data_IF_268043688015
#
_entry.id   IF_268043688015
#
_cell.length_a   1.000
_cell.length_b   1.000
_cell.length_c   1.000
_cell.angle_alpha   90.00
_cell.angle_beta   90.00
_cell.angle_gamma   90.00
#
_symmetry.space_group_name_H-M   'P 1'
#
loop_
_entity.id
_entity.type
_entity.pdbx_description
1 polymer ?
#
# COMPACT_ATOMS: atom_id res chain seq x y z
N UNK A 1 -40.58 -41.41 -3.89
CA UNK A 1 -39.81 -40.70 -4.13
C UNK A 1 -40.49 -39.74 -5.72
N UNK A 2 -40.16 -38.71 -5.50
CA UNK A 2 -41.19 -37.64 -6.80
C UNK A 2 -40.89 -38.01 -7.57
N UNK A 3 -41.80 -37.39 -8.81
CA UNK A 3 -42.06 -37.86 -10.02
C UNK A 3 -40.60 -37.19 -10.31
N UNK A 4 -40.10 -36.01 -10.05
CA UNK A 4 -39.12 -35.03 -10.41
C UNK A 4 -37.51 -35.58 -10.23
N UNK A 5 -37.33 -36.37 -9.01
CA UNK A 5 -36.10 -36.51 -8.49
C UNK A 5 -36.08 -38.28 -9.32
N UNK A 6 -36.96 -39.05 -9.61
CA UNK A 6 -36.85 -40.41 -10.92
C UNK A 6 -35.82 -40.05 -12.17
N UNK A 7 -37.06 -38.68 -12.63
CA UNK A 7 -36.53 -38.23 -13.81
C UNK A 7 -35.26 -37.29 -14.07
N UNK A 8 -34.85 -36.63 -12.79
CA UNK A 8 -33.61 -35.82 -13.04
C UNK A 8 -32.28 -36.06 -12.02
N UNK A 9 -32.73 -37.36 -11.31
CA UNK A 9 -31.92 -37.74 -10.57
C UNK A 9 -31.71 -37.03 -9.24
N UNK A 10 -32.08 -35.77 -9.01
CA UNK A 10 -32.01 -34.97 -7.80
C UNK A 10 -32.97 -34.31 -7.27
N UNK A 11 -32.58 -33.96 -6.14
CA UNK A 11 -33.71 -33.35 -5.65
C UNK A 11 -34.07 -31.63 -5.79
N UNK A 12 -35.61 -31.28 -5.76
CA UNK A 12 -35.83 -30.26 -6.51
C UNK A 12 -35.53 -29.32 -5.33
N UNK A 13 -34.33 -28.03 -6.06
CA UNK A 13 -34.22 -26.79 -4.60
C UNK A 13 -35.65 -26.17 -3.98
N UNK A 14 -35.47 -26.61 -2.84
CA UNK A 14 -36.88 -25.70 -1.98
C UNK A 14 -35.99 -24.65 -1.53
N UNK A 15 -37.24 -23.63 -0.90
CA UNK A 15 -36.40 -22.16 -0.66
C UNK A 15 -35.65 -21.83 0.89
N UNK A 16 -35.79 -23.14 1.26
CA UNK A 16 -35.33 -23.41 2.79
C UNK A 16 -33.66 -23.83 2.20
N UNK A 17 -33.55 -24.51 0.90
CA UNK A 17 -31.83 -24.66 0.46
C UNK A 17 -31.53 -23.49 -0.20
N UNK A 18 -32.12 -22.28 -0.54
CA UNK A 18 -31.87 -21.32 -1.10
C UNK A 18 -31.09 -20.11 -0.18
N UNK A 19 -32.15 -19.75 1.38
CA UNK A 19 -31.50 -19.43 2.34
C UNK A 19 -30.23 -20.07 2.93
N UNK A 20 -30.06 -21.48 3.30
CA UNK A 20 -29.13 -22.17 3.35
C UNK A 20 -28.07 -22.19 3.09
N UNK A 21 -27.94 -21.80 1.26
CA UNK A 21 -26.76 -21.50 0.15
C UNK A 21 -26.34 -19.86 0.81
N UNK A 22 -27.55 -19.15 0.93
CA UNK A 22 -27.06 -18.10 1.23
C UNK A 22 -26.12 -17.53 2.21
N UNK A 23 -26.70 -18.22 3.60
CA UNK A 23 -26.07 -18.21 5.17
C UNK A 23 -24.69 -18.81 4.62
N UNK A 24 -24.69 -20.05 3.99
CA UNK A 24 -23.25 -20.11 4.13
C UNK A 24 -22.09 -19.30 3.32
N UNK A 25 -23.06 -19.21 2.07
CA UNK A 25 -21.82 -18.11 1.22
C UNK A 25 -21.08 -16.66 2.30
N UNK A 26 -22.33 -16.22 2.99
CA UNK A 26 -21.99 -15.17 4.12
C UNK A 26 -21.25 -15.09 5.03
N UNK A 27 -21.19 -16.88 5.60
CA UNK A 27 -20.46 -16.85 6.26
C UNK A 27 -18.46 -17.51 5.71
N UNK A 28 -18.57 -17.68 4.33
CA UNK A 28 -17.57 -18.57 3.73
C UNK A 28 -17.12 -16.96 3.39
N UNK A 29 -17.44 -15.87 2.87
CA UNK A 29 -16.79 -14.42 2.77
C UNK A 29 -16.56 -13.93 3.72
N UNK A 30 -17.17 -13.68 5.66
CA UNK A 30 -16.62 -13.37 6.26
C UNK A 30 -15.45 -14.09 6.71
N UNK A 31 -15.57 -14.92 6.92
CA UNK A 31 -14.01 -16.27 7.34
C UNK A 31 -13.20 -15.65 6.15
N UNK A 32 -13.01 -15.80 5.01
CA UNK A 32 -12.16 -15.43 4.26
C UNK A 32 -12.13 -13.61 4.57
N UNK A 33 -12.47 -13.04 4.67
CA UNK A 33 -12.31 -11.28 5.41
C UNK A 33 -11.22 -11.40 6.34
N UNK A 34 -12.18 -12.04 7.11
CA UNK A 34 -11.33 -12.02 8.66
C UNK A 34 -9.89 -12.84 8.49
N UNK A 35 -9.55 -13.63 7.41
CA UNK A 35 -8.32 -14.08 7.42
C UNK A 35 -7.19 -12.83 6.88
N UNK A 36 -8.24 -12.78 5.36
CA UNK A 36 -7.28 -11.38 5.35
C UNK A 36 -6.87 -10.29 5.89
N UNK A 37 -7.50 -9.99 6.57
CA UNK A 37 -7.68 -9.08 7.74
C UNK A 37 -6.51 -8.89 8.82
N UNK A 38 -6.47 -10.65 9.21
CA UNK A 38 -5.32 -10.93 9.98
C UNK A 38 -4.13 -10.75 9.40
N UNK A 39 -3.97 -11.32 8.02
CA UNK A 39 -2.63 -10.96 7.09
C UNK A 39 -2.19 -9.78 6.86
N UNK A 40 -2.79 -8.73 7.12
CA UNK A 40 -2.79 -7.39 6.33
C UNK A 40 -2.17 -6.72 7.44
N UNK A 41 -2.42 -7.16 8.97
CA UNK A 41 -2.28 -6.61 10.07
C UNK A 41 -1.09 -7.20 10.23
N UNK A 42 -0.36 -8.43 10.00
CA UNK A 42 0.55 -9.36 10.02
C UNK A 42 1.63 -8.39 9.09
N UNK A 43 1.28 -8.12 8.04
CA UNK A 43 2.15 -7.34 7.20
C UNK A 43 2.21 -6.31 7.47
N UNK A 44 1.60 -5.16 8.08
CA UNK A 44 1.49 -4.12 7.96
C UNK A 44 2.54 -4.06 9.50
N UNK A 45 2.97 -4.61 10.51
CA UNK A 45 3.62 -4.88 11.27
C UNK A 45 5.13 -5.02 11.18
N UNK A 46 5.38 -6.14 10.10
CA UNK A 46 6.59 -6.57 9.60
C UNK A 46 6.69 -5.12 8.70
N UNK A 47 6.28 -4.92 7.56
CA UNK A 47 6.69 -3.29 7.01
C UNK A 47 7.17 -2.25 7.87
N UNK A 48 6.27 -1.78 9.15
CA UNK A 48 7.07 -1.16 9.97
C UNK A 48 8.29 -1.39 10.84
N UNK A 49 8.28 -2.91 11.06
CA UNK A 49 9.45 -2.97 11.26
C UNK A 49 10.90 -2.57 10.78
N UNK A 50 10.32 -3.20 9.50
CA UNK A 50 11.78 -3.07 8.02
C UNK A 50 11.67 -1.22 8.31
N UNK A 51 10.78 -0.37 7.97
CA UNK A 51 10.81 1.01 7.60
C UNK A 51 11.43 1.59 9.00
N UNK A 52 11.12 1.23 10.32
CA UNK A 52 12.00 1.73 11.49
C UNK A 52 13.47 1.21 11.18
N UNK A 53 13.64 0.10 10.89
CA UNK A 53 15.11 -0.38 11.35
C UNK A 53 16.35 0.38 9.76
N UNK A 54 15.43 0.52 8.44
CA UNK A 54 16.10 1.33 7.47
C UNK A 54 16.21 2.71 7.84
N UNK A 55 15.23 3.96 8.52
CA UNK A 55 15.23 5.00 9.38
C UNK A 55 16.15 5.29 10.21
N UNK A 56 16.44 3.70 10.82
CA UNK A 56 17.90 4.31 12.12
C UNK A 56 19.09 4.05 10.76
N UNK A 57 19.10 3.26 10.17
CA UNK A 57 20.52 3.17 9.48
C UNK A 57 20.36 4.45 8.64
N UNK A 58 19.81 4.70 7.78
CA UNK A 58 19.78 6.14 7.00
C UNK A 58 20.13 6.99 7.95
N UNK A 59 19.79 7.55 8.56
CA UNK A 59 19.51 8.42 9.63
C UNK A 59 21.32 8.56 10.38
N UNK A 60 21.21 7.20 10.96
CA UNK A 60 23.05 7.41 11.25
C UNK A 60 24.15 8.12 10.21
N UNK A 61 23.77 7.81 9.22
CA UNK A 61 24.56 8.98 8.25
C UNK A 61 24.48 9.50 7.45
N UNK A 62 22.56 9.88 7.56
CA UNK A 62 22.77 11.79 6.84
C UNK A 62 23.09 12.73 7.69
N UNK A 63 23.89 13.54 6.58
CA UNK A 63 24.05 14.73 7.22
C UNK A 63 22.78 15.66 7.66
N UNK A 64 22.61 16.58 8.36
CA UNK A 64 21.57 17.20 9.04
C UNK A 64 21.04 18.30 7.56
N UNK A 65 19.40 18.61 7.10
CA UNK A 65 19.43 19.98 6.70
C UNK A 65 19.73 20.87 6.77
N UNK A 66 20.42 21.71 6.08
CA UNK A 66 20.34 22.87 6.62
C UNK A 66 19.22 23.72 6.43
N UNK A 67 19.20 24.26 7.92
CA UNK A 67 17.86 25.18 8.28
C UNK A 67 18.07 26.43 8.06
N UNK A 68 17.61 27.28 7.21
CA UNK A 68 17.45 28.70 6.75
C UNK A 68 16.53 29.40 7.81
N UNK A 69 16.93 30.67 7.84
CA UNK A 69 16.36 31.30 9.24
C UNK A 69 15.94 32.96 7.41
N UNK A 70 14.89 33.32 8.25
CA UNK A 70 14.57 34.64 7.30
C UNK A 70 15.93 35.85 7.07
N UNK A 71 16.35 35.90 6.11
CA UNK A 71 17.81 36.41 5.96
C UNK A 71 18.51 36.06 5.83
N UNK A 72 18.57 35.06 5.76
CA UNK A 72 20.00 34.33 5.13
C UNK A 72 20.15 34.24 3.64
N UNK A 73 21.97 34.60 3.71
CA UNK A 73 21.65 34.43 2.32
C UNK A 73 22.20 33.25 1.97
N UNK A 74 21.43 32.54 0.46
CA UNK A 74 21.76 31.67 -0.05
C UNK A 74 22.16 31.72 -1.50
N UNK A 75 22.93 30.42 -2.01
CA UNK A 75 23.00 30.47 -3.25
C UNK A 75 22.21 29.50 -4.25
N UNK A 76 21.70 29.94 -4.66
CA UNK A 76 20.98 28.58 -5.22
C UNK A 76 21.64 27.99 -6.88
N UNK A 77 21.35 27.08 -6.18
CA UNK A 77 22.61 25.84 -7.34
C UNK A 77 21.41 25.98 -8.92
N UNK A 78 22.01 26.33 -10.22
CA UNK A 78 21.56 26.63 -11.09
C UNK A 78 21.48 24.48 -11.70
N UNK A 79 19.87 24.19 -12.00
CA UNK A 79 19.77 22.83 -12.51
C UNK A 79 19.76 22.41 -14.46
N UNK A 80 19.07 23.68 -14.82
CA UNK A 80 19.57 24.00 -16.45
C UNK A 80 20.56 24.09 -16.96
N UNK A 81 20.84 22.95 -17.97
CA UNK A 81 22.02 23.11 -18.64
C UNK A 81 21.62 22.70 -20.18
N UNK A 82 21.93 24.00 -20.62
CA UNK A 82 22.00 24.25 -22.28
C UNK A 82 22.92 24.58 -23.31
N UNK A 83 22.80 24.85 -23.88
CA UNK A 83 23.61 24.58 -25.75
C UNK A 83 24.50 26.69 -24.90
N UNK A 84 25.59 26.49 -24.86
CA UNK A 84 26.65 28.05 -24.15
C UNK A 84 26.68 28.23 -22.84
N UNK A 85 26.09 26.77 -21.85
CA UNK A 85 26.52 27.27 -20.30
C UNK A 85 27.67 26.48 -20.61
N UNK A 86 28.40 26.76 -19.50
CA UNK A 86 30.02 26.00 -19.05
C UNK A 86 29.23 24.41 -18.26
N UNK A 87 30.22 23.50 -17.83
CA UNK A 87 30.27 22.08 -17.70
C UNK A 87 30.21 22.48 -15.65
N UNK A 88 30.57 23.16 -15.85
CA UNK A 88 31.07 23.60 -14.52
C UNK A 88 29.95 24.19 -13.37
N UNK A 89 28.86 23.49 -12.73
CA UNK A 89 27.64 24.16 -12.20
C UNK A 89 27.79 25.74 -11.31
N UNK A 90 27.09 26.47 -12.18
CA UNK A 90 27.76 28.21 -11.39
C UNK A 90 26.34 28.06 -10.78
N UNK A 91 26.36 28.96 -9.14
CA UNK A 91 25.12 29.44 -8.53
C UNK A 91 24.45 30.22 -9.20
N UNK A 92 23.51 31.26 -9.15
CA UNK A 92 22.42 32.02 -9.50
C UNK A 92 23.31 33.12 -9.35
N UNK A 93 23.12 33.24 -7.95
CA UNK A 93 23.71 34.54 -7.01
C UNK A 93 23.24 34.18 -5.55
N UNK A 94 24.46 34.72 -4.65
CA UNK A 94 23.65 35.28 -3.36
C UNK A 94 22.16 35.62 -3.12
N UNK A 95 21.27 35.58 -2.58
CA UNK A 95 19.84 35.37 -2.44
C UNK A 95 19.90 35.80 -0.69
#
# INVERSE_FOLDING_TARGET
MAPFELLFGTKMKSCQYIEIVQLLNEEITAQFQQQRDAFRQDAKKKIYKVQDENRRLYNLRRRQAHKYQLHDLVAIKRTQFGPGFKLKQKYLEPY
#
